data_IF_262409539343
#
_entry.id   IF_262409539343
#
_cell.length_a   1.000
_cell.length_b   1.000
_cell.length_c   1.000
_cell.angle_alpha   90.00
_cell.angle_beta   90.00
_cell.angle_gamma   90.00
#
_symmetry.space_group_name_H-M   'P 1'
#
loop_
_entity.id
_entity.type
_entity.pdbx_description
1 polymer ?
#
# COMPACT_ATOMS: atom_id res chain seq x y z
N UNK A 1 -22.54 26.10 -40.16
CA UNK A 1 -21.27 24.96 -39.77
C UNK A 1 -20.31 25.32 -38.66
N UNK A 2 -19.92 26.59 -39.31
CA UNK A 2 -19.02 26.65 -37.79
C UNK A 2 -19.01 26.24 -36.20
N UNK A 3 -20.24 26.49 -35.94
CA UNK A 3 -20.31 25.83 -34.85
C UNK A 3 -20.20 24.47 -34.41
N UNK A 4 -20.75 23.84 -35.50
CA UNK A 4 -20.87 22.18 -35.44
C UNK A 4 -19.43 21.85 -35.63
N UNK A 5 -18.84 22.43 -35.99
CA UNK A 5 -16.99 22.15 -36.32
C UNK A 5 -16.25 22.05 -35.48
N UNK A 6 -16.46 23.49 -34.59
CA UNK A 6 -16.14 23.38 -33.22
C UNK A 6 -16.46 22.20 -32.19
N UNK A 7 -17.63 21.84 -32.30
CA UNK A 7 -18.23 21.24 -31.43
C UNK A 7 -17.17 19.87 -31.62
N UNK A 8 -17.06 19.41 -33.08
CA UNK A 8 -16.87 17.90 -33.19
C UNK A 8 -14.66 17.93 -32.61
N UNK A 9 -14.55 19.55 -33.08
CA UNK A 9 -13.19 19.52 -33.11
C UNK A 9 -12.65 19.74 -31.05
N UNK A 10 -13.92 19.91 -30.15
CA UNK A 10 -13.61 19.99 -28.75
C UNK A 10 -14.18 18.60 -28.46
N UNK A 11 -14.79 17.30 -29.05
CA UNK A 11 -14.61 16.60 -28.68
C UNK A 11 -14.19 15.32 -29.02
N UNK A 12 -13.18 15.70 -30.05
CA UNK A 12 -12.46 14.82 -31.03
C UNK A 12 -10.77 14.93 -29.95
N UNK A 13 -10.74 16.31 -29.17
CA UNK A 13 -9.41 16.93 -28.32
C UNK A 13 -10.08 16.27 -26.77
N UNK A 14 -11.30 16.11 -26.77
CA UNK A 14 -11.62 15.23 -25.01
C UNK A 14 -11.13 13.93 -25.16
N UNK A 15 -11.46 13.31 -26.20
CA UNK A 15 -10.85 11.96 -26.67
C UNK A 15 -9.46 11.23 -26.53
N UNK A 16 -8.71 11.97 -26.57
CA UNK A 16 -7.48 12.34 -26.89
C UNK A 16 -6.64 12.12 -25.56
N UNK A 17 -7.26 12.48 -24.36
CA UNK A 17 -7.03 12.12 -23.21
C UNK A 17 -7.01 11.29 -22.08
N UNK A 18 -7.69 10.32 -22.28
CA UNK A 18 -8.01 8.81 -22.16
C UNK A 18 -7.24 8.00 -22.09
N UNK A 19 -5.38 7.96 -22.34
CA UNK A 19 -5.20 6.87 -22.61
C UNK A 19 -3.95 6.56 -21.19
N UNK A 20 -4.69 5.92 -20.79
CA UNK A 20 -4.41 4.91 -19.24
C UNK A 20 -2.95 5.11 -19.39
N UNK A 21 -1.82 5.13 -18.71
CA UNK A 21 -0.64 4.86 -17.75
C UNK A 21 -0.70 3.65 -17.60
N UNK A 22 0.30 2.70 -18.23
CA UNK A 22 0.37 1.42 -17.56
C UNK A 22 1.54 1.24 -16.61
N UNK A 23 1.48 1.01 -15.72
CA UNK A 23 2.49 1.38 -14.91
C UNK A 23 2.88 -0.38 -14.51
N UNK A 24 4.08 -0.93 -15.12
CA UNK A 24 4.47 -2.18 -15.02
C UNK A 24 4.50 -2.66 -13.21
N UNK A 25 4.39 -4.08 -13.04
CA UNK A 25 4.53 -4.30 -11.75
C UNK A 25 6.18 -4.96 -11.86
N UNK A 26 6.47 -4.46 -10.86
CA UNK A 26 7.87 -5.23 -9.82
C UNK A 26 7.76 -6.05 -8.97
N UNK A 27 8.50 -7.16 -9.25
CA UNK A 27 8.56 -8.03 -7.75
C UNK A 27 9.81 -7.99 -7.33
N UNK A 28 9.54 -8.08 -6.42
CA UNK A 28 10.83 -7.51 -4.95
C UNK A 28 11.58 -8.87 -4.57
N UNK A 29 12.30 -9.58 -5.98
CA UNK A 29 12.94 -11.11 -5.85
C UNK A 29 14.19 -11.15 -4.40
N UNK A 30 14.61 -10.14 -3.99
CA UNK A 30 15.24 -9.97 -2.71
C UNK A 30 14.44 -10.08 -1.29
N UNK A 31 13.52 -10.71 -1.58
CA UNK A 31 12.53 -10.84 -0.43
C UNK A 31 12.52 -11.87 0.38
N UNK A 32 12.61 -12.65 -0.88
CA UNK A 32 12.36 -14.66 -1.06
C UNK A 32 13.67 -15.04 0.01
N UNK A 33 14.77 -14.65 0.13
CA UNK A 33 15.80 -15.08 1.13
C UNK A 33 15.60 -14.51 2.27
N UNK A 34 14.86 -13.25 2.82
CA UNK A 34 14.65 -12.96 3.96
C UNK A 34 13.31 -13.51 4.66
N UNK A 35 12.86 -14.17 3.61
CA UNK A 35 11.62 -15.21 4.23
C UNK A 35 10.11 -13.81 4.33
N UNK A 36 10.64 -12.86 3.34
CA UNK A 36 9.52 -12.34 3.01
C UNK A 36 8.39 -12.20 2.00
N UNK A 37 7.39 -13.32 2.44
CA UNK A 37 6.52 -13.44 0.78
C UNK A 37 5.32 -13.39 1.54
N UNK A 38 4.43 -13.23 0.68
CA UNK A 38 2.99 -13.47 0.11
C UNK A 38 2.94 -14.99 0.71
N UNK A 39 1.68 -14.66 1.42
CA UNK A 39 0.57 -16.16 1.67
C UNK A 39 0.89 -17.74 1.14
N UNK A 40 1.43 -17.45 -0.52
CA UNK A 40 2.16 -18.78 -1.08
C UNK A 40 3.56 -18.85 -1.43
N UNK A 41 3.74 -18.13 -0.70
CA UNK A 41 5.29 -18.20 -0.94
C UNK A 41 6.03 -17.50 -2.00
N UNK A 42 5.00 -16.42 -2.76
CA UNK A 42 5.44 -15.87 -3.87
C UNK A 42 6.47 -14.09 -3.44
N UNK A 43 6.77 -13.93 -4.01
CA UNK A 43 7.82 -12.92 -3.86
C UNK A 43 6.15 -11.42 -3.63
N UNK A 44 6.48 -10.62 -3.03
CA UNK A 44 5.77 -9.23 -2.95
C UNK A 44 6.09 -8.60 -4.29
N UNK A 45 5.25 -7.89 -4.35
CA UNK A 45 4.83 -6.85 -5.78
C UNK A 45 4.41 -5.59 -5.45
N UNK A 46 4.82 -4.70 -6.12
CA UNK A 46 4.16 -3.17 -6.67
C UNK A 46 4.75 -2.41 -7.84
N UNK A 47 3.77 -1.54 -7.90
CA UNK A 47 3.80 -0.55 -8.97
C UNK A 47 4.32 0.07 -8.71
N UNK A 48 5.32 0.96 -9.62
CA UNK A 48 5.99 2.21 -9.36
C UNK A 48 6.16 3.17 -10.37
N UNK A 49 5.16 4.09 -10.04
CA UNK A 49 5.16 5.37 -11.01
C UNK A 49 6.39 6.62 -10.56
N UNK A 50 6.72 6.73 -11.34
CA UNK A 50 8.51 7.30 -10.91
C UNK A 50 8.24 9.27 -11.13
N UNK A 51 8.79 9.69 -9.86
CA UNK A 51 8.07 11.32 -9.77
C UNK A 51 9.18 12.12 -10.72
N UNK A 52 8.98 13.36 -10.76
CA UNK A 52 9.59 14.36 -12.32
C UNK A 52 9.49 15.70 -11.07
N UNK A 53 10.41 16.83 -12.15
CA UNK A 53 10.32 17.89 -11.97
C UNK A 53 10.56 18.08 -10.03
N UNK A 54 9.77 19.32 -9.60
CA UNK A 54 9.87 19.39 -8.27
C UNK A 54 9.25 18.01 -7.31
N UNK A 55 8.39 17.05 -8.22
CA UNK A 55 8.07 15.96 -7.38
C UNK A 55 9.15 14.56 -7.41
N UNK A 56 10.46 14.92 -7.44
CA UNK A 56 11.77 13.88 -7.55
C UNK A 56 11.79 13.48 -6.36
N UNK A 57 11.33 14.09 -5.46
CA UNK A 57 12.25 13.80 -3.64
C UNK A 57 10.62 13.98 -2.92
N UNK A 58 9.67 13.46 -3.52
CA UNK A 58 7.95 13.60 -2.76
C UNK A 58 7.68 11.98 -3.59
N UNK A 59 7.36 11.65 -1.88
CA UNK A 59 7.50 9.86 -2.39
C UNK A 59 5.59 9.60 -1.49
N UNK A 60 4.59 8.66 -2.50
CA UNK A 60 3.27 8.08 -1.67
C UNK A 60 3.59 6.71 -1.84
N UNK A 61 3.46 6.26 -0.91
CA UNK A 61 3.53 4.68 -0.85
C UNK A 61 1.91 4.02 -0.41
N UNK A 62 1.42 3.58 -1.32
CA UNK A 62 0.10 3.39 -1.09
C UNK A 62 -0.05 1.90 -0.74
N UNK A 63 -0.40 1.03 0.20
CA UNK A 63 -1.47 -0.02 1.05
C UNK A 63 -2.29 -0.25 -0.11
N UNK A 64 -2.81 -1.79 -0.93
CA UNK A 64 -3.91 -1.79 -0.96
C UNK A 64 -4.36 -2.87 -0.01
N UNK A 65 -5.87 -2.49 -0.07
CA UNK A 65 -6.88 -3.71 0.69
C UNK A 65 -7.00 -4.79 0.12
N UNK A 66 -7.59 -5.56 0.61
CA UNK A 66 -8.19 -6.97 -0.01
C UNK A 66 -9.39 -6.47 -0.62
N UNK A 67 -9.62 -6.45 -1.72
CA UNK A 67 -10.86 -6.68 -2.39
C UNK A 67 -11.64 -5.00 -3.04
N UNK A 68 -11.88 -4.29 -4.00
CA UNK A 68 -12.48 -3.23 -4.54
C UNK A 68 -11.69 -1.72 -4.28
N UNK A 69 -10.42 -1.62 -4.86
CA UNK A 69 -9.85 -0.83 -5.90
C UNK A 69 -10.28 -0.65 -7.49
N UNK A 70 -10.92 0.19 -7.66
CA UNK A 70 -11.98 0.25 -8.90
C UNK A 70 -11.21 0.78 -9.78
N UNK A 71 -10.73 1.90 -9.61
CA UNK A 71 -10.15 3.18 -10.44
C UNK A 71 -8.84 3.72 -10.41
N UNK A 72 -7.82 3.94 -11.00
CA UNK A 72 -6.62 4.79 -11.01
C UNK A 72 -6.88 5.62 -11.08
N UNK A 73 -7.79 6.91 -11.18
CA UNK A 73 -8.00 8.15 -11.17
C UNK A 73 -8.15 8.92 -10.01
N UNK A 74 -8.20 7.92 -8.88
CA UNK A 74 -8.22 8.59 -7.69
C UNK A 74 -6.83 9.05 -7.14
N UNK A 75 -5.88 8.33 -7.72
CA UNK A 75 -4.31 9.06 -7.97
C UNK A 75 -3.76 10.06 -8.38
N UNK A 76 -4.40 10.66 -9.29
CA UNK A 76 -3.85 11.85 -10.55
C UNK A 76 -3.75 12.88 -10.00
N UNK A 77 -4.93 13.66 -9.20
CA UNK A 77 -5.39 14.82 -8.88
C UNK A 77 -4.49 15.86 -8.42
N UNK A 78 -3.74 14.70 -6.77
CA UNK A 78 -2.83 16.03 -6.37
C UNK A 78 -1.08 15.48 -6.14
N UNK A 79 -1.00 14.28 -6.37
CA UNK A 79 0.64 13.90 -6.44
C UNK A 79 1.14 13.37 -7.85
N UNK A 80 0.33 14.00 -8.95
CA UNK A 80 0.83 13.67 -10.33
C UNK A 80 1.90 13.48 -10.39
N UNK A 81 3.26 14.42 -10.11
CA UNK A 81 4.47 14.82 -10.22
C UNK A 81 5.18 13.58 -8.85
N UNK A 82 4.54 13.13 -7.99
CA UNK A 82 4.93 12.65 -7.01
C UNK A 82 5.76 11.38 -7.58
N UNK A 83 6.43 10.17 -6.66
CA UNK A 83 6.95 8.67 -6.94
C UNK A 83 5.61 8.52 -6.28
N UNK A 84 4.85 7.87 -7.23
CA UNK A 84 3.50 6.71 -7.03
C UNK A 84 3.83 5.64 -6.70
N UNK A 85 3.95 4.90 -5.73
CA UNK A 85 4.23 3.57 -5.10
C UNK A 85 2.38 2.96 -4.78
N UNK A 86 2.23 1.76 -5.22
CA UNK A 86 1.26 0.63 -5.23
C UNK A 86 1.67 -0.62 -4.83
N UNK A 87 1.37 -0.78 -3.68
CA UNK A 87 2.00 -2.36 -3.18
C UNK A 87 0.69 -2.96 -2.77
N UNK A 88 0.96 -4.33 -3.27
CA UNK A 88 -0.09 -5.43 -3.54
C UNK A 88 -0.31 -5.93 -2.35
N UNK A 89 -1.29 -6.56 -1.86
CA UNK A 89 -2.06 -6.80 -0.40
C UNK A 89 -2.33 -8.57 -0.62
N UNK A 90 -1.97 -9.20 -0.26
CA UNK A 90 -1.71 -10.58 -0.26
C UNK A 90 -1.35 -11.50 1.24
N UNK A 91 -1.04 -10.58 2.21
CA UNK A 91 -0.49 -10.85 3.49
C UNK A 91 -1.74 -11.34 4.41
N UNK A 92 -2.72 -10.71 4.29
CA UNK A 92 -4.63 -10.95 5.41
C UNK A 92 -4.32 -11.10 6.49
N UNK A 93 -3.07 -9.59 6.94
CA UNK A 93 -2.81 -9.43 8.41
C UNK A 93 -2.69 -7.54 8.50
N UNK A 94 -2.61 -7.21 7.38
CA UNK A 94 -2.18 -5.57 6.89
C UNK A 94 -0.89 -5.29 7.48
N UNK A 95 -0.03 -6.42 7.03
CA UNK A 95 1.40 -6.14 7.01
C UNK A 95 2.01 -6.47 8.59
N UNK A 96 1.71 -7.24 9.60
CA UNK A 96 1.82 -6.67 10.92
C UNK A 96 2.40 -8.64 11.09
N UNK A 97 1.68 -9.23 10.40
CA UNK A 97 2.36 -10.62 10.48
C UNK A 97 3.80 -11.29 10.37
N UNK A 98 4.15 -12.06 11.61
CA UNK A 98 5.96 -12.45 11.21
C UNK A 98 5.38 -13.89 11.88
N UNK A 99 5.31 -15.26 11.48
CA UNK A 99 5.38 -16.28 11.70
C UNK A 99 6.59 -16.90 10.97
N UNK A 100 7.42 -17.87 11.55
CA UNK A 100 8.53 -18.50 11.28
C UNK A 100 8.28 -19.48 10.27
N UNK A 101 7.20 -20.46 11.40
CA UNK A 101 6.68 -21.91 10.81
C UNK A 101 5.51 -21.51 9.66
N UNK A 102 6.47 -22.64 8.67
CA UNK A 102 5.04 -22.39 7.12
C UNK A 102 3.90 -23.73 8.11
N UNK A 103 2.73 -23.60 7.65
CA UNK A 103 1.52 -24.42 8.37
C UNK A 103 2.06 -25.81 7.09
N UNK A 104 2.08 -26.79 7.66
CA UNK A 104 2.26 -27.95 6.85
C UNK A 104 1.37 -28.21 5.49
N UNK A 105 -0.28 -28.09 6.47
CA UNK A 105 -1.64 -28.63 6.06
C UNK A 105 -1.72 -27.14 4.56
N UNK A 106 -1.65 -26.37 5.18
CA UNK A 106 -2.35 -25.12 4.15
C UNK A 106 -0.53 -24.96 3.44
N UNK A 107 0.04 -24.71 3.71
CA UNK A 107 1.81 -24.21 3.06
C UNK A 107 1.26 -22.86 2.99
N UNK A 108 0.81 -22.26 3.91
CA UNK A 108 0.83 -20.69 4.21
C UNK A 108 1.69 -20.19 4.89
N UNK A 109 2.04 -18.58 5.00
CA UNK A 109 3.42 -18.17 5.00
C UNK A 109 2.55 -17.08 5.66
N UNK A 110 2.39 -16.59 7.11
CA UNK A 110 2.50 -15.23 7.74
C UNK A 110 3.61 -14.47 7.88
N UNK A 111 3.88 -13.73 7.37
CA UNK A 111 5.20 -12.75 6.81
C UNK A 111 4.88 -11.32 6.52
N UNK A 112 3.65 -10.97 6.57
CA UNK A 112 3.41 -9.72 5.95
C UNK A 112 4.08 -8.49 7.09
N UNK A 113 4.38 -8.32 7.97
CA UNK A 113 5.35 -7.58 8.36
C UNK A 113 6.68 -7.34 7.92
N UNK A 114 7.62 -8.79 7.50
CA UNK A 114 8.77 -8.36 6.53
C UNK A 114 8.56 -8.50 5.27
N UNK A 115 7.31 -8.24 4.66
CA UNK A 115 6.97 -7.69 3.78
C UNK A 115 7.07 -5.98 3.85
N UNK A 116 6.50 -5.59 4.58
CA UNK A 116 6.66 -4.02 5.11
C UNK A 116 7.92 -3.79 4.42
N UNK A 117 8.74 -4.13 5.77
CA UNK A 117 10.38 -3.59 5.66
C UNK A 117 10.70 -3.91 4.12
N UNK A 118 11.04 -4.96 3.62
CA UNK A 118 11.55 -5.20 2.63
C UNK A 118 11.45 -4.23 1.23
N UNK A 119 9.87 -4.08 1.50
CA UNK A 119 9.31 -3.17 0.51
C UNK A 119 9.61 -1.71 0.48
N UNK A 120 9.87 -0.79 1.84
CA UNK A 120 10.24 -0.51 1.82
C UNK A 120 11.98 -0.04 1.64
N UNK A 121 12.43 -0.77 2.61
CA UNK A 121 14.51 -1.01 1.86
C UNK A 121 14.41 -1.25 0.58
N UNK A 122 13.74 -1.77 -0.32
CA UNK A 122 13.65 -2.19 -1.73
C UNK A 122 13.62 -0.21 -2.57
N UNK A 123 12.33 0.07 -1.73
CA UNK A 123 12.32 1.73 -2.18
C UNK A 123 13.47 2.90 -1.74
N UNK A 124 13.49 2.60 -0.85
CA UNK A 124 14.78 3.21 -0.18
C UNK A 124 16.07 3.31 -1.59
N UNK A 125 16.58 2.23 -1.66
CA UNK A 125 17.72 1.66 -2.58
C UNK A 125 16.83 2.54 -4.10
N UNK A 126 15.90 2.52 -4.53
CA UNK A 126 15.39 3.08 -5.56
C UNK A 126 15.43 5.06 -5.60
N UNK A 127 15.83 5.55 -3.92
CA UNK A 127 15.95 6.89 -4.12
C UNK A 127 14.78 6.95 -2.99
N UNK A 128 14.17 6.49 -2.37
CA UNK A 128 13.47 7.49 -1.18
C UNK A 128 14.00 7.63 -0.09
N UNK A 129 15.34 7.10 -0.17
CA UNK A 129 16.46 7.61 0.80
C UNK A 129 16.69 9.37 0.87
N UNK A 130 16.09 9.56 -0.33
CA UNK A 130 16.55 11.07 -0.17
C UNK A 130 15.01 12.01 -0.22
N UNK A 131 13.97 11.29 0.46
CA UNK A 131 12.98 11.95 0.29
C UNK A 131 12.74 13.04 1.17
N UNK A 132 11.80 13.98 0.71
CA UNK A 132 11.97 15.14 1.43
C UNK A 132 10.71 15.40 1.78
N UNK A 133 9.66 14.59 1.26
CA UNK A 133 7.92 14.42 2.00
C UNK A 133 7.78 12.91 1.41
N UNK A 134 7.00 11.76 2.83
CA UNK A 134 6.38 10.70 2.20
C UNK A 134 5.04 10.75 2.91
N UNK A 135 4.62 9.83 2.03
CA UNK A 135 3.32 9.97 2.46
C UNK A 135 2.76 8.29 2.64
N UNK A 136 2.75 7.94 3.84
CA UNK A 136 2.14 6.42 3.70
C UNK A 136 0.56 6.70 3.53
N UNK A 137 0.15 5.46 2.52
CA UNK A 137 -1.47 5.75 3.09
C UNK A 137 -2.01 4.20 2.75
N UNK A 138 -3.20 4.15 2.70
CA UNK A 138 -3.78 3.07 2.26
C UNK A 138 -5.44 2.68 2.59
N UNK A 139 -6.28 1.58 1.72
CA UNK A 139 -7.39 1.71 1.67
C UNK A 139 -8.24 0.08 2.29
N UNK A 140 -8.96 0.65 3.11
CA UNK A 140 -9.55 -0.83 3.79
C UNK A 140 -8.74 -1.04 4.60
N UNK A 141 -8.08 -2.15 4.77
CA UNK A 141 -7.13 -3.49 5.62
C UNK A 141 -5.24 -2.62 5.25
N UNK A 142 -5.21 -1.81 4.25
CA UNK A 142 -4.25 -1.07 3.92
C UNK A 142 -4.58 0.43 4.46
N UNK A 143 -5.20 0.79 4.52
CA UNK A 143 -5.72 1.97 5.71
C UNK A 143 -5.08 1.37 7.21
N UNK A 144 -5.62 0.44 7.38
CA UNK A 144 -5.15 -0.55 8.80
C UNK A 144 -3.33 -0.33 9.14
N UNK A 145 -3.06 -1.20 7.81
CA UNK A 145 -1.72 -0.96 7.57
C UNK A 145 -0.70 0.75 7.72
N UNK A 146 -1.34 1.74 7.28
CA UNK A 146 -0.72 3.04 7.12
C UNK A 146 -0.94 3.81 8.59
N UNK A 147 -1.96 3.15 9.65
CA UNK A 147 -2.11 3.46 11.19
C UNK A 147 -1.14 2.76 11.69
N UNK A 148 -1.51 1.21 11.66
CA UNK A 148 -0.69 0.32 12.22
C UNK A 148 1.13 0.59 12.26
N UNK A 149 1.55 1.30 10.77
CA UNK A 149 3.12 0.85 10.29
C UNK A 149 3.43 1.90 10.33
N UNK A 150 2.91 3.49 11.00
CA UNK A 150 3.41 4.62 10.89
C UNK A 150 4.45 4.83 11.20
N UNK A 151 4.73 4.54 12.61
CA UNK A 151 5.69 5.33 13.47
C UNK A 151 7.14 4.29 12.77
N UNK A 152 6.71 3.12 12.43
CA UNK A 152 8.05 2.44 11.59
C UNK A 152 8.10 2.77 10.79
N UNK A 153 7.67 2.90 9.50
CA UNK A 153 7.48 4.30 8.69
C UNK A 153 8.32 5.21 8.65
N UNK A 154 8.24 5.91 9.29
CA UNK A 154 8.96 6.81 10.26
C UNK A 154 10.67 6.93 10.31
N UNK A 155 10.31 5.80 10.99
CA UNK A 155 12.31 5.47 11.92
C UNK A 155 12.60 4.83 10.30
N UNK A 156 12.48 4.51 8.93
CA UNK A 156 12.91 4.35 7.89
C UNK A 156 13.23 4.84 6.81
N UNK A 157 12.61 6.14 7.37
CA UNK A 157 13.04 7.08 6.34
C UNK A 157 13.85 8.21 6.51
N UNK A 158 14.58 9.01 6.32
CA UNK A 158 15.47 10.35 6.35
C UNK A 158 14.99 11.08 7.91
N UNK A 159 15.78 11.47 8.76
CA UNK A 159 15.42 12.12 9.70
C UNK A 159 14.98 13.66 9.20
N UNK A 160 15.26 14.34 7.74
CA UNK A 160 14.59 15.36 7.55
C UNK A 160 13.31 15.08 7.04
N UNK A 161 13.04 14.38 6.18
CA UNK A 161 11.80 14.05 5.28
C UNK A 161 10.35 14.11 5.98
N UNK A 162 9.65 15.09 5.50
CA UNK A 162 8.30 15.42 6.59
C UNK A 162 7.32 13.94 6.18
N UNK A 163 6.91 13.38 7.15
CA UNK A 163 6.27 12.04 6.84
C UNK A 163 5.21 12.37 7.43
N UNK A 164 3.89 11.68 6.71
CA UNK A 164 2.58 12.18 7.34
C UNK A 164 2.06 10.79 6.92
N UNK A 165 0.78 9.88 7.38
CA UNK A 165 0.06 8.57 7.40
C UNK A 165 -1.71 8.66 7.26
N UNK A 166 -2.26 8.19 6.01
CA UNK A 166 -3.07 8.35 5.82
C UNK A 166 -4.55 7.09 5.66
N UNK A 167 -4.96 6.99 6.59
CA UNK A 167 -6.22 5.68 6.54
C UNK A 167 -7.15 6.43 5.48
N UNK A 168 -6.82 6.44 4.23
CA UNK A 168 -8.14 6.33 3.63
C UNK A 168 -9.05 5.28 3.19
N UNK A 169 -10.08 5.58 3.55
CA UNK A 169 -11.29 4.44 3.31
C UNK A 169 -11.14 3.58 4.08
N UNK A 170 -11.10 3.50 5.52
CA UNK A 170 -10.66 2.95 6.75
C UNK A 170 -11.38 3.55 7.67
N UNK A 171 -12.25 3.04 8.51
CA UNK A 171 -12.47 3.36 10.18
C UNK A 171 -12.85 1.99 10.91
N UNK A 172 -11.73 2.26 11.63
CA UNK A 172 -11.30 0.60 12.74
C UNK A 172 -12.10 0.90 14.23
N UNK A 173 -12.93 0.51 14.79
CA UNK A 173 -13.70 0.88 15.90
C UNK A 173 -14.00 -0.45 16.92
N UNK A 174 -13.75 -0.67 17.74
CA UNK A 174 -13.97 -1.59 18.58
C UNK A 174 -15.57 -1.25 19.47
N UNK A 175 -16.63 -1.96 19.17
CA UNK A 175 -17.96 -2.08 19.16
C UNK A 175 -19.12 -3.23 19.49
N UNK A 176 -19.28 -3.33 20.70
CA UNK A 176 -20.40 -4.15 20.50
C UNK A 176 -21.34 -4.58 19.48
N UNK A 177 -21.90 -5.65 18.97
CA UNK A 177 -22.82 -5.92 18.53
C UNK A 177 -24.22 -5.27 19.07
N UNK A 178 -25.32 -5.17 18.29
CA UNK A 178 -26.57 -4.67 19.10
C UNK A 178 -27.06 -6.22 19.59
N UNK A 179 -26.94 -7.13 19.96
CA UNK A 179 -26.34 -8.45 20.51
C UNK A 179 -26.16 -8.32 22.00
N UNK A 180 -24.84 -7.41 22.14
CA UNK A 180 -23.98 -7.51 23.18
C UNK A 180 -22.82 -8.15 22.85
N UNK A 181 -22.35 -8.87 21.96
CA UNK A 181 -21.40 -9.81 21.39
C UNK A 181 -20.60 -8.71 20.99
N UNK A 182 -18.97 -9.08 21.59
CA UNK A 182 -17.83 -8.76 20.71
C UNK A 182 -17.01 -9.05 19.66
N UNK A 183 -18.16 -9.70 18.36
CA UNK A 183 -17.20 -10.04 17.72
C UNK A 183 -16.11 -9.60 16.47
N UNK A 184 -15.75 -8.24 16.86
CA UNK A 184 -14.67 -7.23 16.40
C UNK A 184 -13.89 -7.87 17.03
N UNK A 185 -13.57 -7.45 18.29
CA UNK A 185 -12.17 -7.84 19.46
C UNK A 185 -11.88 -9.55 19.28
N UNK A 186 -12.91 -10.04 18.98
CA UNK A 186 -12.80 -11.71 18.98
C UNK A 186 -11.84 -11.71 17.42
N UNK A 187 -12.57 -11.17 16.61
CA UNK A 187 -11.86 -11.58 14.97
C UNK A 187 -10.45 -10.66 15.18
N UNK A 188 -10.23 -9.89 15.81
CA UNK A 188 -8.53 -9.55 15.34
C UNK A 188 -7.66 -9.80 16.27
N UNK A 189 -8.79 -10.52 17.84
CA UNK A 189 -7.26 -11.52 18.97
C UNK A 189 -7.22 -12.50 17.99
N UNK A 190 -7.93 -13.29 16.86
CA UNK A 190 -7.65 -14.33 16.05
C UNK A 190 -6.68 -13.89 15.14
N UNK A 191 -7.05 -13.39 14.56
CA UNK A 191 -5.80 -12.66 13.50
C UNK A 191 -4.45 -12.21 14.25
N UNK A 192 -4.40 -11.62 15.57
CA UNK A 192 -3.03 -11.32 15.97
C UNK A 192 -2.60 -12.63 16.63
N UNK A 193 -3.22 -13.60 16.97
CA UNK A 193 -2.82 -15.04 16.95
C UNK A 193 -1.80 -15.48 16.14
N UNK A 194 -2.86 -15.61 15.25
CA UNK A 194 -2.34 -16.54 13.34
C UNK A 194 -1.53 -16.30 13.22
N UNK A 195 -1.25 -14.41 12.98
CA UNK A 195 -0.26 -13.49 12.30
C UNK A 195 0.92 -13.53 12.65
N UNK A 196 0.98 -14.11 14.43
CA UNK A 196 1.75 -13.58 16.02
C UNK A 196 2.10 -12.14 15.46
N UNK A 197 1.38 -11.03 15.13
CA UNK A 197 1.61 -9.57 15.04
C UNK A 197 2.05 -9.26 16.22
N UNK A 198 1.95 -9.81 17.34
CA UNK A 198 2.09 -8.77 18.40
C UNK A 198 3.19 -8.00 18.77
N UNK A 199 4.62 -8.55 17.47
CA UNK A 199 5.61 -7.71 17.43
C UNK A 199 6.20 -6.79 16.75
N UNK A 200 4.93 -6.94 16.17
CA UNK A 200 5.05 -5.54 14.62
C UNK A 200 3.57 -4.91 14.98
N UNK A 201 3.10 -4.55 16.12
CA UNK A 201 1.67 -3.63 16.14
C UNK A 201 2.71 -2.85 17.34
N UNK A 202 1.89 -1.07 17.34
CA UNK A 202 2.56 0.40 17.71
C UNK A 202 2.86 -0.37 19.60
#
# INVERSE_FOLDING_TARGET
>A
MEHLLSLVICTLLLVKSTEGVVVPITYVQSAVPKGAVWLDGSPPAYHFDKGFDAGIDNWIVRFMGGGWCNNASHFLDHFYNWNRIKVRYCDSSSFTGDVEVVDPATNLHYRGGRIFVVVIEDLLAKGMKNAKNAILSGCSAGGLTSILQCDRFRTLLPAAAKVKCVSDVGYFINVKAVSGAQHIEQFYSQVVQTHASTKNLP
#
